data_IF_262609429616
#
_entry.id   IF_262609429616
#
_cell.length_a   1.000
_cell.length_b   1.000
_cell.length_c   1.000
_cell.angle_alpha   90.00
_cell.angle_beta   90.00
_cell.angle_gamma   90.00
#
_symmetry.space_group_name_H-M   'P 1'
#
loop_
_entity.id
_entity.type
_entity.pdbx_description
1 polymer ?
#
# COMPACT_ATOMS: atom_id res chain seq x y z
N UNK A 1 21.23 11.09 -31.53
CA UNK A 1 21.55 9.58 -31.00
C UNK A 1 22.77 9.19 -30.48
N UNK A 2 24.20 9.95 -31.17
CA UNK A 2 25.49 9.63 -30.64
C UNK A 2 25.56 9.84 -29.33
N UNK A 3 25.36 11.55 -29.73
CA UNK A 3 25.84 11.97 -27.78
C UNK A 3 25.05 11.35 -26.90
N UNK A 4 24.13 11.00 -26.70
CA UNK A 4 23.36 10.28 -26.04
C UNK A 4 23.98 9.18 -25.76
N UNK A 5 24.39 8.17 -26.43
CA UNK A 5 25.46 7.29 -26.65
C UNK A 5 27.17 7.06 -25.58
N UNK A 6 27.00 8.70 -26.17
CA UNK A 6 28.92 9.04 -25.11
C UNK A 6 28.20 9.48 -23.56
N UNK A 7 27.26 10.38 -23.65
CA UNK A 7 26.88 10.65 -22.24
C UNK A 7 26.18 9.09 -21.26
N UNK A 8 25.51 8.12 -21.78
CA UNK A 8 25.62 6.86 -21.40
C UNK A 8 26.99 6.13 -20.75
N UNK A 9 27.76 6.08 -21.84
CA UNK A 9 29.36 5.89 -21.10
C UNK A 9 30.33 6.13 -20.23
N UNK A 10 30.10 7.83 -20.46
CA UNK A 10 30.45 9.20 -19.53
C UNK A 10 29.47 8.07 -17.80
N UNK A 11 28.87 7.60 -17.87
CA UNK A 11 27.89 7.51 -16.71
C UNK A 11 28.16 5.36 -16.29
N UNK A 12 29.08 4.73 -16.85
CA UNK A 12 28.98 3.11 -17.39
C UNK A 12 27.79 2.53 -17.26
N UNK A 13 27.11 2.96 -17.97
CA UNK A 13 25.75 2.76 -18.14
C UNK A 13 25.83 1.51 -19.56
N UNK A 14 25.50 0.41 -19.00
CA UNK A 14 25.33 -0.10 -20.41
C UNK A 14 24.16 -0.47 -21.33
N UNK A 15 24.23 -0.46 -22.25
CA UNK A 15 22.89 -0.80 -23.32
C UNK A 15 22.09 -1.45 -23.07
N UNK A 16 22.45 -2.77 -23.26
CA UNK A 16 21.87 -3.92 -22.77
C UNK A 16 21.07 -4.35 -21.61
N UNK A 17 21.93 -3.64 -21.03
CA UNK A 17 21.24 -3.33 -19.18
C UNK A 17 20.08 -2.52 -18.88
N UNK A 18 20.30 -1.16 -19.80
CA UNK A 18 19.21 -0.17 -19.98
C UNK A 18 17.96 -0.71 -20.77
N UNK A 19 18.21 -1.69 -21.82
CA UNK A 19 17.18 -2.02 -22.44
C UNK A 19 16.38 -3.17 -21.37
N UNK A 20 17.41 -4.13 -20.63
CA UNK A 20 16.40 -4.93 -20.10
C UNK A 20 15.39 -4.23 -18.72
N UNK A 21 15.83 -3.08 -17.95
CA UNK A 21 15.21 -2.30 -17.22
C UNK A 21 13.87 -1.60 -18.46
N UNK A 22 14.59 -0.98 -19.61
CA UNK A 22 12.85 -0.85 -20.14
C UNK A 22 12.13 -1.90 -20.12
N UNK A 23 12.43 -3.21 -20.55
CA UNK A 23 11.81 -4.18 -21.24
C UNK A 23 10.73 -4.51 -19.64
N UNK A 24 11.71 -4.58 -18.59
CA UNK A 24 10.85 -4.38 -17.34
C UNK A 24 9.27 -3.83 -16.75
N UNK A 25 10.00 -2.84 -17.43
CA UNK A 25 8.80 -1.48 -17.41
C UNK A 25 8.05 -1.75 -17.95
N UNK A 26 8.01 -2.02 -19.29
CA UNK A 26 6.61 -2.26 -20.33
C UNK A 26 6.23 -3.72 -20.09
N UNK A 27 6.66 -4.38 -19.70
CA UNK A 27 6.28 -5.81 -19.01
C UNK A 27 4.87 -5.38 -17.89
N UNK A 28 5.44 -4.65 -17.27
CA UNK A 28 4.53 -4.15 -16.27
C UNK A 28 3.38 -3.48 -16.96
N UNK A 29 3.48 -2.35 -17.70
CA UNK A 29 2.47 -1.44 -18.06
C UNK A 29 1.73 -2.62 -19.35
N UNK A 30 2.13 -3.53 -20.02
CA UNK A 30 1.21 -4.52 -20.61
C UNK A 30 0.32 -5.23 -20.05
N UNK A 31 1.13 -5.94 -18.97
CA UNK A 31 0.36 -6.65 -17.87
C UNK A 31 -0.67 -6.32 -16.83
N UNK A 32 -0.63 -4.83 -16.74
CA UNK A 32 -1.22 -4.30 -16.01
C UNK A 32 -2.35 -3.85 -17.04
N UNK A 33 -2.18 -3.36 -18.18
CA UNK A 33 -3.43 -2.81 -19.11
C UNK A 33 -4.15 -4.16 -19.04
N UNK A 34 -3.82 -5.35 -19.08
CA UNK A 34 -5.27 -6.58 -19.68
C UNK A 34 -5.58 -7.00 -18.36
N UNK A 35 -5.46 -5.47 -17.54
CA UNK A 35 -6.78 -5.65 -16.31
C UNK A 35 -8.02 -4.73 -16.07
N UNK A 36 -7.76 -3.93 -17.80
CA UNK A 36 -9.09 -3.08 -18.42
C UNK A 36 -10.12 -3.81 -18.97
N UNK A 37 -11.00 -3.57 -18.37
CA UNK A 37 -12.68 -4.34 -18.88
C UNK A 37 -13.01 -3.12 -19.23
N UNK A 38 -13.93 -3.09 -20.26
CA UNK A 38 -14.48 -1.57 -21.62
C UNK A 38 -15.88 -1.68 -20.47
N UNK A 39 -16.08 -0.58 -20.32
CA UNK A 39 -17.11 -0.34 -19.57
C UNK A 39 -16.93 -0.01 -17.59
N UNK A 40 -16.12 -1.07 -17.31
CA UNK A 40 -15.46 -1.44 -15.59
C UNK A 40 -14.90 -0.62 -15.01
N UNK A 41 -13.11 -0.82 -16.27
CA UNK A 41 -12.07 0.33 -16.11
C UNK A 41 -11.32 -0.75 -15.27
N UNK A 42 -10.41 -0.66 -14.29
CA UNK A 42 -9.66 -1.55 -13.77
C UNK A 42 -10.23 -2.25 -12.16
N UNK A 43 -11.71 -2.10 -12.54
CA UNK A 43 -12.23 -2.59 -10.99
C UNK A 43 -11.96 -4.09 -10.76
N UNK A 44 -11.38 -4.76 -11.54
CA UNK A 44 -11.11 -6.42 -11.31
C UNK A 44 -9.65 -6.22 -10.47
N UNK A 45 -9.10 -5.36 -10.47
CA UNK A 45 -7.77 -5.41 -9.64
C UNK A 45 -7.57 -4.93 -7.95
N UNK A 46 -9.62 -4.14 -7.69
CA UNK A 46 -10.11 -4.05 -6.57
C UNK A 46 -10.32 -5.67 -5.83
N UNK A 47 -10.65 -7.19 -6.73
CA UNK A 47 -11.38 -7.99 -6.50
C UNK A 47 -12.48 -7.88 -5.07
N UNK A 48 -13.79 -7.12 -5.79
CA UNK A 48 -14.60 -7.54 -5.12
C UNK A 48 -15.28 -9.11 -5.38
N UNK A 49 -16.03 -9.50 -3.93
CA UNK A 49 -16.65 -10.36 -3.70
C UNK A 49 -17.87 -10.75 -4.19
N UNK A 50 -18.11 -11.42 -4.83
CA UNK A 50 -19.82 -11.38 -4.73
C UNK A 50 -20.12 -12.55 -3.96
N UNK A 51 -19.32 -13.34 -2.92
CA UNK A 51 -20.15 -13.92 -1.49
C UNK A 51 -19.99 -13.03 -0.39
N UNK A 52 -19.62 -11.64 -0.92
CA UNK A 52 -19.31 -10.68 0.56
C UNK A 52 -21.26 -10.32 0.77
N UNK A 53 -21.50 -10.14 1.94
CA UNK A 53 -23.21 -10.53 2.48
C UNK A 53 -22.93 -8.76 3.27
N UNK A 54 -22.06 -8.18 3.07
CA UNK A 54 -21.90 -7.01 3.70
C UNK A 54 -22.90 -5.60 2.54
N UNK A 55 -23.72 -4.54 2.81
CA UNK A 55 -23.76 -3.78 1.95
C UNK A 55 -23.06 -2.99 1.13
N UNK A 56 -23.10 -2.65 0.08
CA UNK A 56 -22.21 -1.86 -0.52
C UNK A 56 -23.02 -0.42 -0.27
N UNK A 57 -21.81 0.75 0.28
CA UNK A 57 -21.82 1.76 0.07
C UNK A 57 -22.94 2.43 -1.34
N UNK A 58 -23.93 3.19 -1.32
CA UNK A 58 -25.38 3.73 -1.70
C UNK A 58 -24.19 4.53 -3.18
N UNK A 59 -23.22 4.98 -2.85
CA UNK A 59 -22.32 5.86 -4.08
C UNK A 59 -21.76 4.56 -5.12
N UNK A 60 -21.89 3.62 -4.27
CA UNK A 60 -20.85 2.50 -5.26
C UNK A 60 -21.85 1.32 -6.02
N UNK A 61 -23.36 1.17 -5.87
CA UNK A 61 -24.22 1.06 -6.02
C UNK A 61 -24.89 0.81 -7.61
N UNK A 62 -24.51 1.85 -8.06
CA UNK A 62 -24.53 2.53 -9.36
C UNK A 62 -23.47 2.40 -10.57
N UNK A 63 -22.68 1.93 -9.62
CA UNK A 63 -21.17 1.94 -10.70
C UNK A 63 -21.01 0.21 -11.19
N UNK A 64 -20.85 0.50 -12.38
CA UNK A 64 -20.88 -0.65 -13.24
C UNK A 64 -19.34 -1.20 -12.84
N UNK A 65 -18.78 -1.78 -12.17
CA UNK A 65 -17.60 -2.37 -11.31
C UNK A 65 -17.54 -4.19 -11.78
N UNK A 66 -16.37 -4.79 -11.46
CA UNK A 66 -16.47 -5.92 -11.61
C UNK A 66 -16.52 -6.93 -10.46
N UNK A 67 -17.28 -7.93 -10.28
CA UNK A 67 -17.20 -8.41 -8.93
C UNK A 67 -17.17 -9.98 -9.27
N UNK A 68 -16.36 -10.62 -8.19
CA UNK A 68 -16.13 -12.30 -8.85
C UNK A 68 -16.89 -13.03 -8.14
N UNK A 69 -17.76 -13.85 -9.00
CA UNK A 69 -18.84 -14.37 -7.91
C UNK A 69 -18.91 -15.62 -6.83
N UNK A 70 -17.39 -15.93 -7.48
CA UNK A 70 -17.11 -17.41 -5.78
C UNK A 70 -16.15 -16.61 -5.21
N UNK A 71 -16.05 -15.19 -4.56
CA UNK A 71 -15.08 -15.16 -3.75
C UNK A 71 -15.75 -14.17 -2.63
N UNK A 72 -14.71 -14.16 -1.49
CA UNK A 72 -15.22 -12.48 -0.46
C UNK A 72 -14.37 -11.48 -0.46
N UNK A 73 -13.86 -11.39 -1.61
CA UNK A 73 -12.87 -10.67 -2.40
C UNK A 73 -11.44 -10.10 -0.95
N UNK A 74 -11.37 -8.37 -1.47
CA UNK A 74 -9.81 -8.68 -1.04
C UNK A 74 -10.16 -7.27 0.01
N UNK A 75 -9.22 -6.88 0.82
CA UNK A 75 -8.96 -5.47 1.65
C UNK A 75 -9.08 -4.56 0.94
N UNK A 76 -9.02 -4.40 -0.15
CA UNK A 76 -9.37 -2.71 -1.36
C UNK A 76 -10.80 -2.36 -1.49
N UNK A 77 -11.68 -3.71 -1.59
CA UNK A 77 -13.15 -3.62 -1.75
C UNK A 77 -13.69 -2.67 -0.73
N UNK A 78 -13.00 -2.71 0.97
CA UNK A 78 -13.37 -1.59 2.00
C UNK A 78 -12.70 -0.49 1.33
N UNK A 79 -11.37 -0.53 1.46
CA UNK A 79 -11.07 1.16 1.49
C UNK A 79 -11.45 1.48 0.15
N UNK A 80 -11.98 1.09 -1.22
CA UNK A 80 -12.64 1.79 -2.20
C UNK A 80 -14.23 2.15 -1.63
N UNK A 81 -14.51 2.04 -0.43
CA UNK A 81 -15.91 2.04 -0.04
C UNK A 81 -15.46 3.42 0.88
N UNK A 82 -14.35 3.14 1.41
CA UNK A 82 -13.89 4.25 2.73
C UNK A 82 -13.95 5.65 1.46
N UNK A 83 -13.28 5.27 0.66
CA UNK A 83 -13.04 6.56 -0.78
C UNK A 83 -14.24 7.71 -1.11
N UNK A 84 -15.50 6.71 -0.91
CA UNK A 84 -16.47 7.49 -1.64
C UNK A 84 -17.10 8.29 -0.71
N UNK A 85 -16.54 8.42 0.79
CA UNK A 85 -16.84 9.18 1.72
C UNK A 85 -15.52 9.21 2.61
N UNK A 86 -14.54 9.99 2.88
CA UNK A 86 -13.54 9.67 3.54
C UNK A 86 -13.38 10.11 5.10
N UNK A 87 -14.38 11.13 5.36
CA UNK A 87 -14.85 11.94 6.38
C UNK A 87 -14.97 10.88 7.00
N UNK A 88 -15.41 9.56 6.99
CA UNK A 88 -16.37 8.75 7.92
C UNK A 88 -17.63 9.25 8.29
N UNK A 89 -18.38 10.24 8.18
CA UNK A 89 -19.53 10.56 8.52
C UNK A 89 -21.12 9.55 7.85
N UNK A 90 -20.48 9.29 6.71
CA UNK A 90 -21.95 8.23 6.12
C UNK A 90 -22.20 6.81 7.12
N UNK A 91 -23.18 6.76 7.57
CA UNK A 91 -23.75 5.87 8.35
C UNK A 91 -23.71 4.33 7.44
N UNK A 92 -24.00 4.67 6.29
CA UNK A 92 -23.69 3.27 4.99
C UNK A 92 -22.45 2.73 5.28
N UNK A 93 -21.17 3.70 5.97
CA UNK A 93 -19.75 2.62 5.99
C UNK A 93 -19.98 2.01 7.37
N UNK A 94 -20.45 2.29 8.23
CA UNK A 94 -20.57 1.33 9.03
C UNK A 94 -21.13 0.12 9.50
N UNK A 95 -22.20 -0.41 7.83
CA UNK A 95 -23.03 -1.38 8.04
C UNK A 95 -21.74 -2.21 6.69
N UNK A 96 -21.01 -1.38 5.53
CA UNK A 96 -20.49 -1.63 4.54
C UNK A 96 -19.19 -2.21 4.86
N UNK A 97 -18.86 -1.92 5.98
CA UNK A 97 -17.03 -1.79 5.77
C UNK A 97 -16.68 -2.76 7.10
N UNK A 98 -16.00 -3.74 7.15
CA UNK A 98 -15.83 -4.43 8.19
C UNK A 98 -14.49 -3.72 9.03
N UNK A 99 -14.89 -3.40 10.26
CA UNK A 99 -14.15 -2.95 11.37
C UNK A 99 -13.83 -1.96 10.89
N UNK A 100 -14.37 -1.01 10.69
CA UNK A 100 -14.56 0.38 10.06
C UNK A 100 -13.29 1.24 10.87
N UNK A 101 -13.15 1.63 11.90
CA UNK A 101 -12.30 2.14 12.82
C UNK A 101 -10.85 1.30 12.31
N UNK A 102 -11.00 0.39 12.28
CA UNK A 102 -9.48 0.05 12.11
C UNK A 102 -9.42 -0.26 10.74
N UNK A 103 -9.85 0.06 9.85
CA UNK A 103 -9.50 0.26 8.48
C UNK A 103 -9.32 1.21 8.04
N UNK A 104 -10.41 2.38 8.43
CA UNK A 104 -10.25 3.84 8.31
C UNK A 104 -8.49 4.42 8.80
N UNK A 105 -8.15 4.23 9.74
CA UNK A 105 -6.39 4.09 9.88
C UNK A 105 -6.16 4.21 8.98
N UNK A 106 -5.86 3.40 7.70
CA UNK A 106 -5.29 3.50 6.61
C UNK A 106 -5.69 4.34 5.57
N UNK A 107 -5.73 6.19 6.14
CA UNK A 107 -6.94 6.38 5.15
C UNK A 107 -6.41 7.28 3.67
N UNK A 108 -4.70 7.37 3.58
CA UNK A 108 -4.10 8.60 2.80
C UNK A 108 -4.63 7.93 1.44
N UNK A 109 -4.69 6.53 0.93
CA UNK A 109 -5.22 5.94 -0.17
C UNK A 109 -6.47 6.48 -0.92
N UNK A 110 -7.30 6.07 0.08
CA UNK A 110 -8.40 6.38 -0.20
C UNK A 110 -9.41 7.90 -0.32
N UNK A 111 -8.24 8.66 0.49
CA UNK A 111 -8.37 10.15 0.60
C UNK A 111 -8.10 10.83 -0.80
N UNK A 112 -6.47 10.34 -0.75
CA UNK A 112 -6.35 10.80 -2.56
C UNK A 112 -7.53 10.39 -3.59
N UNK A 113 -7.71 9.25 -3.71
CA UNK A 113 -8.61 8.78 -4.79
C UNK A 113 -10.18 9.59 -4.39
N UNK A 114 -10.46 10.05 -3.40
CA UNK A 114 -11.58 10.84 -3.38
C UNK A 114 -11.28 12.56 -3.85
N UNK A 115 -10.17 13.24 -3.90
CA UNK A 115 -9.70 14.21 -4.47
C UNK A 115 -9.00 14.09 -5.86
N UNK A 116 -8.86 13.05 -6.23
CA UNK A 116 -8.25 12.75 -7.68
C UNK A 116 -9.43 12.41 -8.39
N UNK A 117 -10.68 12.01 -7.65
CA UNK A 117 -12.34 11.32 -8.17
C UNK A 117 -12.94 12.87 -8.86
N UNK A 118 -12.60 13.30 -7.87
CA UNK A 118 -13.47 15.10 -7.78
C UNK A 118 -15.05 14.46 -7.90
N UNK A 119 -15.08 13.37 -6.34
CA UNK A 119 -16.16 13.24 -5.93
C UNK A 119 -17.30 12.62 -6.70
N UNK A 120 -16.67 11.88 -7.84
CA UNK A 120 -17.48 11.34 -8.88
C UNK A 120 -17.04 9.91 -8.81
N UNK A 121 -17.97 9.16 -8.47
CA UNK A 121 -18.22 7.41 -7.70
C UNK A 121 -17.28 6.54 -8.85
N UNK A 122 -17.00 6.53 -9.87
CA UNK A 122 -16.66 5.99 -11.30
C UNK A 122 -14.69 6.97 -11.70
N UNK A 123 -14.85 7.52 -11.19
CA UNK A 123 -14.14 8.32 -11.27
C UNK A 123 -12.71 8.22 -9.57
N UNK A 124 -13.27 7.91 -9.09
CA UNK A 124 -12.91 7.64 -7.09
C UNK A 124 -12.49 6.03 -7.53
N UNK A 125 -13.11 5.56 -8.09
CA UNK A 125 -12.93 3.79 -7.91
C UNK A 125 -11.43 3.47 -9.14
N UNK A 126 -11.58 4.22 -9.56
CA UNK A 126 -10.61 4.49 -10.93
C UNK A 126 -8.81 5.15 -10.32
N UNK A 127 -9.48 6.27 -10.09
CA UNK A 127 -8.33 6.99 -8.99
C UNK A 127 -7.68 5.97 -7.80
N UNK A 128 -8.46 5.32 -7.28
CA UNK A 128 -8.31 4.54 -6.12
C UNK A 128 -7.17 3.01 -6.94
N UNK A 129 -7.54 2.48 -8.42
CA UNK A 129 -6.75 1.42 -8.62
C UNK A 129 -5.54 1.65 -9.23
N UNK A 130 -5.70 3.33 -10.04
CA UNK A 130 -4.50 3.81 -10.95
C UNK A 130 -3.58 4.08 -9.84
N UNK A 131 -3.70 4.35 -8.50
CA UNK A 131 -2.35 4.28 -7.45
C UNK A 131 -1.39 4.03 -7.14
N UNK A 132 -1.66 2.37 -7.04
CA UNK A 132 -0.80 1.51 -7.87
C UNK A 132 -0.18 1.07 -8.52
N UNK A 133 -0.80 1.56 -9.38
CA UNK A 133 0.45 1.70 -10.67
C UNK A 133 1.06 2.95 -11.00
N UNK A 134 0.99 3.82 -10.23
CA UNK A 134 1.97 4.81 -10.29
C UNK A 134 2.52 4.68 -8.95
N UNK A 135 2.63 4.11 -8.00
CA UNK A 135 3.37 3.94 -6.73
C UNK A 135 4.26 3.02 -7.46
N UNK A 136 4.01 1.91 -8.28
CA UNK A 136 5.16 0.67 -8.66
C UNK A 136 5.94 1.73 -9.81
N UNK A 137 5.40 2.49 -10.70
CA UNK A 137 6.24 3.48 -11.43
C UNK A 137 7.10 4.30 -11.01
N UNK A 138 6.66 5.14 -9.75
CA UNK A 138 7.92 5.74 -8.80
C UNK A 138 8.83 4.88 -7.73
N UNK A 139 8.17 3.61 -7.41
CA UNK A 139 9.19 3.14 -6.69
C UNK A 139 10.13 2.81 -7.95
N UNK A 140 10.03 1.79 -9.19
CA UNK A 140 10.77 2.12 -10.01
C UNK A 140 11.80 2.97 -10.27
N UNK A 141 11.69 4.25 -10.60
CA UNK A 141 12.41 5.29 -10.86
C UNK A 141 13.56 5.93 -9.24
N UNK A 142 12.56 5.96 -7.91
CA UNK A 142 13.32 5.61 -7.04
C UNK A 142 14.45 4.49 -6.69
N UNK A 143 14.21 3.71 -6.63
CA UNK A 143 15.29 2.70 -7.08
C UNK A 143 16.26 2.91 -7.92
N UNK A 144 16.46 3.35 -8.83
CA UNK A 144 17.59 3.79 -9.96
C UNK A 144 18.89 4.14 -8.90
N UNK A 145 18.32 5.20 -8.13
CA UNK A 145 19.42 5.84 -7.16
C UNK A 145 20.31 4.77 -6.27
N UNK A 146 19.64 3.30 -6.09
CA UNK A 146 20.51 2.43 -5.30
C UNK A 146 21.36 1.09 -6.10
N UNK A 147 20.35 1.09 -7.44
CA UNK A 147 20.39 -0.02 -7.93
C UNK A 147 20.57 0.80 -9.33
N UNK A 148 21.72 1.13 -10.19
CA UNK A 148 20.99 2.00 -11.27
C UNK A 148 22.07 0.92 -12.15
N UNK A 149 21.67 1.41 -13.79
CA UNK A 149 21.81 0.69 -14.91
C UNK A 149 22.89 0.24 -15.72
N UNK A 150 23.66 -0.06 -13.99
CA UNK A 150 25.74 -0.42 -14.66
C UNK A 150 25.40 -1.73 -14.45
N UNK A 151 24.92 -2.15 -14.05
CA UNK A 151 25.31 -4.13 -13.91
C UNK A 151 23.93 -4.81 -13.61
N UNK A 152 24.08 -5.85 -14.41
CA UNK A 152 23.47 -7.38 -14.09
C UNK A 152 23.02 -7.34 -12.56
N UNK A 153 23.21 -7.54 -11.65
CA UNK A 153 23.31 -7.34 -10.31
C UNK A 153 22.68 -6.29 -9.66
N UNK A 154 23.01 -5.22 -9.98
CA UNK A 154 21.53 -4.12 -9.73
C UNK A 154 20.29 -4.05 -10.52
N UNK A 155 20.47 -4.83 -12.08
CA UNK A 155 19.18 -5.75 -12.29
C UNK A 155 18.03 -6.20 -11.87
N UNK A 156 18.94 -7.11 -11.26
CA UNK A 156 18.71 -8.60 -10.43
C UNK A 156 17.76 -7.85 -9.11
N UNK A 157 18.71 -7.17 -8.33
CA UNK A 157 18.20 -6.36 -7.27
C UNK A 157 16.66 -5.57 -7.68
N UNK A 158 17.02 -4.50 -8.63
CA UNK A 158 15.92 -3.61 -9.27
C UNK A 158 14.13 -4.53 -9.58
N UNK A 159 14.59 -5.14 -10.40
CA UNK A 159 13.39 -6.31 -10.58
C UNK A 159 12.63 -7.18 -9.33
N UNK A 160 13.91 -7.73 -8.95
CA UNK A 160 13.80 -8.46 -7.65
C UNK A 160 12.70 -7.90 -6.60
N UNK A 161 12.98 -6.37 -6.14
CA UNK A 161 12.03 -5.75 -5.59
C UNK A 161 10.77 -5.43 -5.96
N UNK A 162 10.75 -5.09 -7.46
CA UNK A 162 9.51 -4.45 -8.22
C UNK A 162 8.61 -5.76 -8.28
N UNK A 163 9.13 -6.65 -8.92
CA UNK A 163 8.21 -8.12 -8.88
C UNK A 163 8.35 -8.69 -7.75
N UNK A 164 8.72 -8.93 -6.72
CA UNK A 164 8.69 -9.14 -5.11
C UNK A 164 7.19 -9.42 -5.12
N UNK A 165 7.05 -11.05 -4.53
CA UNK A 165 5.77 -11.32 -4.00
C UNK A 165 4.41 -10.42 -3.59
N UNK A 166 5.20 -9.37 -3.00
CA UNK A 166 4.46 -8.74 -1.80
C UNK A 166 3.87 -7.35 -2.88
N UNK A 167 4.74 -6.90 -3.52
CA UNK A 167 4.68 -5.93 -4.69
C UNK A 167 3.45 -6.30 -5.81
N UNK A 168 3.88 -7.36 -5.81
CA UNK A 168 2.75 -8.18 -6.91
C UNK A 168 1.47 -8.28 -6.38
N UNK A 169 1.11 -8.80 -5.12
CA UNK A 169 -0.05 -8.94 -4.66
C UNK A 169 -0.97 -7.49 -4.36
N UNK A 170 0.11 -6.32 -4.15
CA UNK A 170 -0.43 -5.56 -3.61
C UNK A 170 -0.91 -4.05 -5.13
N UNK A 171 -0.37 -4.33 -6.20
CA UNK A 171 -0.72 -3.97 -7.47
C UNK A 171 -1.98 -5.01 -7.69
N UNK A 172 -1.90 -6.48 -8.28
CA UNK A 172 -3.10 -7.35 -8.35
C UNK A 172 -4.26 -6.92 -7.31
N UNK A 173 -4.40 -6.58 -6.03
CA UNK A 173 -5.72 -6.57 -5.12
C UNK A 173 -5.30 -5.08 -4.81
N UNK A 174 -4.83 -3.70 -5.35
CA UNK A 174 -4.97 -2.04 -5.18
C UNK A 174 -5.12 -2.40 -3.37
N UNK A 175 -3.64 -3.14 -2.70
CA UNK A 175 -3.36 -2.79 -1.69
C UNK A 175 -2.85 -1.29 -1.44
N UNK A 176 -2.57 -1.03 -0.37
CA UNK A 176 -2.12 0.17 0.27
C UNK A 176 -0.72 -0.36 0.77
N UNK A 177 -0.33 -1.40 0.62
CA UNK A 177 1.07 -1.68 0.81
C UNK A 177 2.32 -1.16 -0.42
N UNK A 178 1.93 -1.32 -1.57
CA UNK A 178 2.56 -0.91 -2.25
C UNK A 178 3.29 0.67 -2.53
N UNK A 179 2.25 1.81 -2.55
CA UNK A 179 1.87 2.87 -1.99
C UNK A 179 2.66 3.35 -0.72
N UNK A 180 2.45 2.37 0.18
CA UNK A 180 3.10 2.60 1.58
C UNK A 180 5.02 2.46 1.59
N UNK A 181 5.09 1.48 0.55
CA UNK A 181 6.43 0.95 0.46
C UNK A 181 7.30 2.51 -0.31
N UNK A 182 6.52 3.22 -1.19
CA UNK A 182 7.24 4.22 -1.98
C UNK A 182 6.86 5.06 -1.20
N UNK A 183 6.58 5.72 -0.54
CA UNK A 183 6.64 6.70 1.19
C UNK A 183 7.68 6.42 2.08
N UNK A 184 7.92 5.38 2.43
CA UNK A 184 8.82 4.90 3.26
C UNK A 184 10.32 4.76 2.69
N UNK A 185 10.62 4.38 1.38
CA UNK A 185 11.73 4.27 0.24
C UNK A 185 11.93 5.79 -0.17
N UNK A 186 11.19 6.76 -0.76
CA UNK A 186 11.12 8.42 -0.26
C UNK A 186 11.46 9.38 0.77
N UNK A 187 11.31 8.48 1.82
CA UNK A 187 11.51 9.01 3.13
C UNK A 187 13.06 8.94 3.49
N UNK A 188 13.23 7.22 3.27
CA UNK A 188 14.65 7.34 3.04
C UNK A 188 15.56 7.74 2.07
N UNK A 189 15.10 7.75 0.86
CA UNK A 189 15.89 8.96 0.13
C UNK A 189 16.24 10.42 0.15
N UNK A 190 15.25 11.00 1.24
CA UNK A 190 15.50 12.13 1.53
C UNK A 190 16.39 12.35 2.51
N UNK A 191 16.05 11.34 3.71
CA UNK A 191 17.21 10.92 4.88
C UNK A 191 18.94 11.23 4.12
N UNK A 192 19.28 10.23 3.26
CA UNK A 192 20.19 10.06 2.47
C UNK A 192 20.43 11.60 1.82
N UNK A 193 19.78 12.39 1.41
CA UNK A 193 19.85 13.38 0.50
C UNK A 193 19.84 14.46 1.66
N UNK A 194 19.98 14.54 3.27
CA UNK A 194 20.68 15.19 4.26
C UNK A 194 19.18 16.30 3.98
N UNK A 195 18.24 15.81 3.92
CA UNK A 195 16.75 16.58 3.89
C UNK A 195 15.46 16.23 4.89
N UNK A 196 16.32 16.21 6.43
CA UNK A 196 15.98 15.05 7.28
C UNK A 196 14.17 15.92 7.82
N UNK A 197 13.97 17.12 7.73
CA UNK A 197 12.23 17.45 8.05
C UNK A 197 11.46 17.11 6.96
N UNK A 198 11.85 17.16 5.30
CA UNK A 198 11.34 16.45 4.19
C UNK A 198 11.08 15.16 4.58
N UNK A 199 11.84 14.33 5.09
CA UNK A 199 11.37 12.93 5.26
C UNK A 199 10.84 12.75 6.53
N UNK A 200 10.92 13.64 7.39
CA UNK A 200 10.45 13.26 9.11
C UNK A 200 8.72 13.79 8.19
N UNK A 201 8.68 14.75 7.54
CA UNK A 201 7.11 14.83 6.58
C UNK A 201 6.45 13.82 5.70
N UNK A 202 7.50 13.13 5.09
CA UNK A 202 6.96 12.22 3.96
C UNK A 202 6.61 10.78 5.09
N UNK A 203 7.29 11.07 5.94
CA UNK A 203 7.56 9.39 6.80
C UNK A 203 5.98 9.45 8.32
N UNK A 204 5.67 10.79 7.68
CA UNK A 204 4.48 11.17 8.83
C UNK A 204 3.23 10.44 8.20
N UNK A 205 2.96 11.59 6.70
CA UNK A 205 1.79 11.28 5.74
C UNK A 205 2.06 9.98 5.58
N UNK A 206 3.30 9.18 5.35
CA UNK A 206 3.61 7.61 5.54
C UNK A 206 2.51 6.94 6.30
N UNK A 207 2.53 7.28 7.24
CA UNK A 207 1.52 6.53 8.37
C UNK A 207 0.08 6.39 8.76
N UNK A 208 -0.22 7.35 7.86
CA UNK A 208 -1.73 7.55 7.34
C UNK A 208 -1.96 6.24 6.00
N UNK A 209 -0.76 5.75 5.70
CA UNK A 209 -0.90 4.63 4.72
C UNK A 209 -0.85 3.35 5.66
N UNK A 210 -0.84 3.77 6.39
CA UNK A 210 -0.08 2.28 7.29
C UNK A 210 0.73 2.70 8.08
N UNK A 211 -0.01 2.19 9.81
CA UNK A 211 0.59 2.64 11.16
C UNK A 211 1.95 2.43 11.35
N UNK A 212 2.12 1.09 10.57
CA UNK A 212 3.74 0.47 10.73
C UNK A 212 4.92 1.22 9.95
N UNK A 213 4.32 2.27 9.19
CA UNK A 213 5.27 2.86 8.15
C UNK A 213 5.84 3.64 9.17
N UNK A 214 5.59 4.21 10.45
CA UNK A 214 6.54 5.39 11.15
C UNK A 214 7.67 4.41 11.76
N UNK A 215 7.51 3.34 12.03
CA UNK A 215 9.22 2.70 12.45
C UNK A 215 10.16 2.56 11.02
N UNK A 216 9.87 3.42 10.40
CA UNK A 216 10.92 4.48 9.04
C UNK A 216 11.14 5.60 9.64
N UNK A 217 10.84 6.39 10.36
CA UNK A 217 10.98 7.38 11.57
C UNK A 217 12.56 7.31 12.25
N UNK A 218 12.72 5.87 12.44
CA UNK A 218 13.84 5.52 13.53
C UNK A 218 15.22 6.07 12.34
N UNK A 219 14.73 6.39 10.89
CA UNK A 219 15.87 6.76 9.58
C UNK A 219 16.49 7.70 10.41
N UNK A 220 15.34 8.69 11.01
CA UNK A 220 15.69 9.92 11.23
C UNK A 220 16.89 10.41 12.45
N UNK A 221 17.22 9.07 13.16
CA UNK A 221 17.84 9.19 14.69
C UNK A 221 19.32 8.86 13.90
N UNK A 222 20.13 9.62 13.56
CA UNK A 222 21.49 9.31 13.50
C UNK A 222 22.19 9.66 14.71
N UNK A 223 23.40 8.35 14.65
CA UNK A 223 24.10 7.92 15.75
C UNK A 223 24.73 9.57 16.10
N UNK A 224 25.05 10.30 15.62
CA UNK A 224 25.54 11.96 15.63
C UNK A 224 25.11 12.57 16.31
N UNK A 225 23.60 12.16 16.17
CA UNK A 225 22.42 13.50 16.92
C UNK A 225 21.98 12.78 18.10
N UNK A 226 22.33 11.53 18.21
CA UNK A 226 22.22 10.53 19.64
C UNK A 226 23.23 11.00 20.55
N UNK A 227 24.44 11.54 19.93
CA UNK A 227 25.55 11.40 20.83
C UNK A 227 25.37 12.64 21.47
N UNK A 228 25.03 13.82 21.16
CA UNK A 228 24.81 15.08 21.13
C UNK A 228 23.65 14.97 21.81
N UNK A 229 23.64 15.57 23.24
CA UNK A 229 22.21 16.03 23.80
C UNK A 229 21.63 17.15 23.62
N UNK A 230 22.39 18.30 22.82
CA UNK A 230 22.23 19.51 22.14
C UNK A 230 20.95 19.72 21.00
N UNK A 231 21.36 17.78 20.64
CA UNK A 231 20.34 17.75 19.26
C UNK A 231 19.09 16.75 19.54
N UNK A 232 19.07 16.49 20.77
CA UNK A 232 17.53 16.27 21.56
C UNK A 232 16.23 16.80 20.97
N UNK A 233 15.72 18.13 21.27
CA UNK A 233 15.01 18.54 20.95
C UNK A 233 14.38 18.96 19.46
N UNK A 234 15.29 18.61 18.49
CA UNK A 234 15.37 18.41 17.16
C UNK A 234 15.10 17.07 16.57
N UNK A 235 15.18 16.32 17.63
CA UNK A 235 15.17 14.72 17.22
C UNK A 235 13.54 14.37 17.86
N UNK A 236 13.63 15.44 18.90
CA UNK A 236 11.70 14.84 19.50
C UNK A 236 11.38 15.92 18.71
N UNK A 237 11.40 16.95 17.86
CA UNK A 237 10.39 17.93 16.75
C UNK A 237 10.18 17.02 15.27
N UNK A 238 11.71 16.10 14.96
CA UNK A 238 11.50 15.44 14.14
C UNK A 238 10.29 13.98 14.62
N UNK A 239 10.34 13.74 15.73
CA UNK A 239 9.76 12.17 16.04
C UNK A 239 7.99 12.26 16.11
N UNK A 240 7.79 13.84 16.45
CA UNK A 240 6.77 14.42 16.91
C UNK A 240 5.55 14.84 15.33
N UNK A 241 6.68 15.09 13.79
CA UNK A 241 6.54 15.36 13.30
C UNK A 241 5.69 14.22 12.44
N UNK A 242 6.60 13.22 12.80
CA UNK A 242 6.36 12.09 12.33
C UNK A 242 4.78 11.13 12.45
N UNK A 243 5.09 11.32 13.94
CA UNK A 243 3.72 10.81 14.93
C UNK A 243 2.41 11.25 14.93
N UNK A 244 2.15 12.90 15.00
CA UNK A 244 1.03 13.76 14.79
C UNK A 244 0.15 13.12 13.98
N UNK A 245 0.48 13.48 12.27
CA UNK A 245 -0.10 12.99 11.50
C UNK A 245 -1.26 11.83 11.76
N UNK A 246 -0.64 10.67 12.10
CA UNK A 246 -1.28 9.73 12.89
C UNK A 246 -2.21 9.52 13.87
N UNK A 247 -1.76 10.57 15.23
CA UNK A 247 -2.18 10.35 16.46
C UNK A 247 -3.21 11.19 16.18
N UNK A 248 -3.46 12.72 15.05
CA UNK A 248 -4.73 13.38 14.97
C UNK A 248 -5.73 12.48 14.45
N UNK A 249 -5.12 11.75 13.44
CA UNK A 249 -5.89 10.97 12.88
C UNK A 249 -6.91 9.85 13.55
N UNK A 250 -5.70 9.05 14.34
CA UNK A 250 -6.80 8.13 15.02
C UNK A 250 -7.55 8.74 16.42
N UNK A 251 -7.26 10.32 16.92
CA UNK A 251 -8.00 10.35 17.80
C UNK A 251 -9.28 10.96 16.91
N UNK A 252 -9.48 11.02 15.91
CA UNK A 252 -10.65 11.81 14.70
C UNK A 252 -11.49 10.55 14.71
N UNK A 253 -10.69 9.59 14.16
CA UNK A 253 -11.82 7.58 13.91
C UNK A 253 -11.89 8.06 15.50
N UNK A 254 -11.65 7.90 16.59
CA UNK A 254 -12.72 7.62 17.84
C UNK A 254 -13.84 8.55 17.90
N UNK A 255 -13.02 9.70 17.56
CA UNK A 255 -14.39 10.78 17.68
C UNK A 255 -15.69 10.79 16.43
N UNK A 256 -15.37 10.12 15.43
CA UNK A 256 -15.98 9.54 14.26
C UNK A 256 -16.97 8.70 14.33
N UNK A 257 -16.20 7.77 14.70
CA UNK A 257 -17.07 6.38 14.43
C UNK A 257 -16.95 5.32 15.72
N UNK A 258 -16.25 5.78 16.60
CA UNK A 258 -15.88 5.07 18.28
C UNK A 258 -14.77 4.26 17.99
N UNK A 259 -14.45 3.58 18.99
CA UNK A 259 -13.14 2.83 19.24
C UNK A 259 -13.34 1.30 18.24
N UNK A 260 -12.06 0.91 17.85
CA UNK A 260 -11.98 -0.66 16.93
C UNK A 260 -12.52 -1.64 18.22
N UNK A 261 -13.15 -2.32 18.15
CA UNK A 261 -13.31 -3.81 18.13
C UNK A 261 -11.81 -4.26 18.01
N UNK A 262 -11.46 -5.52 19.90
CA UNK A 262 -10.33 -5.84 19.66
C UNK A 262 -9.85 -6.97 19.17
N UNK A 263 -9.83 -6.47 17.79
CA UNK A 263 -9.66 -7.90 16.16
C UNK A 263 -7.96 -8.18 16.12
N UNK A 264 -7.54 -6.88 17.41
CA UNK A 264 -6.05 -7.22 17.33
C UNK A 264 -5.39 -8.06 18.48
N UNK A 265 -6.02 -8.35 19.53
CA UNK A 265 -5.44 -9.25 21.08
C UNK A 265 -5.00 -10.78 20.39
N UNK A 266 -5.54 -11.02 19.66
CA UNK A 266 -5.42 -12.43 19.30
C UNK A 266 -3.63 -12.46 18.79
N UNK A 267 -3.43 -11.71 18.31
CA UNK A 267 -2.39 -11.41 17.70
C UNK A 267 -0.59 -11.11 18.43
N UNK A 268 -0.91 -11.10 19.70
CA UNK A 268 -0.16 -11.10 20.81
C UNK A 268 -0.23 -12.44 21.33
N UNK A 269 -0.36 -13.61 20.86
CA UNK A 269 -0.55 -15.21 21.45
C UNK A 269 0.98 -15.57 21.49
N UNK A 270 1.47 -16.85 21.88
CA UNK A 270 3.40 -17.32 22.32
C UNK A 270 3.06 -17.29 20.84
N UNK A 271 4.88 -16.95 20.54
CA UNK A 271 5.30 -17.32 19.20
C UNK A 271 4.63 -18.80 19.01
N UNK A 272 4.70 -18.98 17.78
CA UNK A 272 3.90 -20.51 17.07
C UNK A 272 2.85 -20.85 17.38
N UNK A 273 2.23 -20.13 18.47
CA UNK A 273 0.62 -20.63 18.72
C UNK A 273 -0.66 -20.88 17.72
N UNK A 274 -0.30 -20.08 16.56
CA UNK A 274 -0.98 -19.74 15.53
C UNK A 274 -0.50 -21.07 14.70
N UNK A 275 0.56 -21.39 14.51
CA UNK A 275 1.26 -22.16 13.80
C UNK A 275 0.65 -23.87 14.37
N UNK A 276 0.79 -23.77 15.46
CA UNK A 276 0.23 -24.95 16.59
C UNK A 276 -1.45 -25.35 16.20
N UNK A 277 -2.34 -24.03 16.65
CA UNK A 277 -3.71 -24.36 16.47
C UNK A 277 -4.02 -24.73 14.95
N UNK A 278 -3.17 -24.24 13.71
CA UNK A 278 -3.35 -24.66 12.42
C UNK A 278 -2.90 -26.24 12.19
N UNK A 279 -1.63 -26.63 12.48
CA UNK A 279 -1.56 -28.11 12.75
C UNK A 279 -2.68 -29.23 13.63
N UNK A 280 -2.92 -28.42 14.38
CA UNK A 280 -3.98 -29.02 15.20
C UNK A 280 -5.54 -28.76 14.39
N UNK A 281 -5.60 -27.99 13.45
CA UNK A 281 -6.87 -28.31 12.25
C UNK A 281 -6.75 -29.13 11.41
N UNK A 282 -5.50 -29.43 10.50
CA UNK A 282 -4.97 -30.29 9.60
C UNK A 282 -5.13 -31.57 10.18
N UNK A 283 -4.52 -31.69 11.42
CA UNK A 283 -4.20 -32.92 11.65
C UNK A 283 -5.89 -33.44 12.27
N UNK A 284 -6.62 -32.68 12.39
CA UNK A 284 -8.31 -32.92 12.90
C UNK A 284 -8.86 -33.52 11.90
N UNK A 285 -8.97 -32.45 10.69
CA UNK A 285 -9.58 -32.72 9.47
C UNK A 285 -8.76 -33.72 8.83
N UNK A 286 -7.76 -34.54 9.01
CA UNK A 286 -6.90 -35.88 8.27
C UNK A 286 -7.54 -37.36 9.10
N UNK A 287 -8.07 -36.80 10.26
CA UNK A 287 -8.52 -37.99 11.47
C UNK A 287 -10.02 -38.08 11.03
N UNK A 288 -10.68 -36.74 11.32
CA UNK A 288 -12.30 -37.16 10.69
C UNK A 288 -12.63 -36.23 9.61
N UNK A 289 -12.25 -36.43 7.83
CA UNK A 289 -12.53 -35.56 6.83
C UNK A 289 -13.72 -35.42 7.21
N UNK A 290 -13.72 -33.90 7.00
CA UNK A 290 -15.55 -33.08 6.87
C UNK A 290 -15.91 -34.06 5.77
N UNK A 291 -16.79 -34.96 5.10
CA UNK A 291 -17.28 -34.95 4.11
C UNK A 291 -18.19 -32.98 3.49
N UNK A 292 -17.33 -32.73 2.57
CA UNK A 292 -18.05 -31.75 1.64
C UNK A 292 -19.08 -32.09 1.28
N UNK A 293 -20.09 -31.69 1.90
CA UNK A 293 -21.61 -32.06 1.98
C UNK A 293 -21.76 -30.63 1.23
N UNK A 294 -21.79 -30.36 -0.05
CA UNK A 294 -21.89 -29.22 -0.79
C UNK A 294 -24.01 -29.48 -0.70
N UNK A 295 -24.34 -28.46 -0.18
CA UNK A 295 -25.73 -27.81 0.01
C UNK A 295 -25.94 -26.75 -0.38
#
# INVERSE_FOLDING_TARGET
MRKFWDSLKARQISPFVLAAYMAVVVVFVVAFARYYIPGKGFSYLVSFGGLQTRPTVSALKDVDYYVQADSYGYDAQYYVQIAMDPSLRDADLVEAVDNLPYRARRILISAISYVLGWGEPVSILQAYVLQNAIAWLLLAGILLRWFPPSSWSNWLRWSGVLFSFGMCVSVRNSLVDGPSLVLVAAGVFLVEKNRPWLAAAVLGIAGLGKETNLLGGSALARVEDLQAPRRWPVMALRGLLVAVPLALWLWYIQSAVGPAAEAGARNFALPFAGWWEKVQVVWQEALAPRTWDIA
#
